data_IF_790732873526
#
_entry.id   IF_790732873526
#
_cell.length_a   1.000
_cell.length_b   1.000
_cell.length_c   1.000
_cell.angle_alpha   90.00
_cell.angle_beta   90.00
_cell.angle_gamma   90.00
#
_symmetry.space_group_name_H-M   'P 1'
#
loop_
_entity.id
_entity.type
_entity.pdbx_description
1 polymer ?
#
# COMPACT_ATOMS: atom_id res chain seq x y z
N UNK A 1 -15.74 -2.76 1.46
CA UNK A 1 -15.95 -4.08 0.48
C UNK A 1 -15.36 -4.71 1.43
N UNK A 2 -16.08 -5.46 2.57
CA UNK A 2 -15.82 -6.50 3.53
C UNK A 2 -14.75 -7.58 3.28
N UNK A 3 -13.14 -7.32 4.28
CA UNK A 3 -12.43 -8.23 4.04
C UNK A 3 -12.76 -9.50 5.04
N UNK A 4 -12.98 -10.75 5.04
CA UNK A 4 -12.97 -11.19 6.26
C UNK A 4 -11.81 -12.25 6.99
N UNK A 5 -11.36 -12.41 7.62
CA UNK A 5 -10.51 -13.12 8.08
C UNK A 5 -10.03 -14.69 7.94
N UNK A 6 -11.28 -15.39 7.22
CA UNK A 6 -11.15 -16.43 6.21
C UNK A 6 -10.66 -16.37 5.14
N UNK A 7 -10.61 -14.71 4.31
CA UNK A 7 -9.36 -14.47 3.11
C UNK A 7 -8.42 -14.25 3.48
N UNK A 8 -8.18 -13.44 4.83
CA UNK A 8 -6.85 -13.33 5.18
C UNK A 8 -6.06 -14.06 5.10
N UNK A 9 -6.63 -15.27 6.40
CA UNK A 9 -5.53 -16.72 6.70
C UNK A 9 -5.19 -17.32 5.35
N UNK A 10 -6.23 -17.23 4.21
CA UNK A 10 -5.94 -17.64 3.36
C UNK A 10 -4.79 -17.53 2.47
N UNK A 11 -4.23 -16.38 2.56
CA UNK A 11 -3.29 -15.43 1.39
C UNK A 11 -2.13 -14.79 2.25
N UNK A 12 -2.29 -14.35 3.15
CA UNK A 12 -1.54 -13.80 4.55
C UNK A 12 -0.20 -14.58 4.78
N UNK A 13 0.76 -14.03 5.37
CA UNK A 13 1.75 -14.90 6.46
C UNK A 13 1.26 -15.16 7.67
N UNK A 14 1.89 -15.59 8.65
CA UNK A 14 1.34 -15.63 9.62
C UNK A 14 1.42 -14.27 10.35
N UNK A 15 2.57 -13.11 10.03
CA UNK A 15 2.81 -12.16 11.00
C UNK A 15 1.57 -10.96 10.44
N UNK A 16 0.79 -11.09 8.92
CA UNK A 16 0.12 -10.66 8.74
C UNK A 16 -1.30 -10.88 9.06
N UNK A 17 -1.54 -12.13 9.24
CA UNK A 17 -2.50 -12.75 9.81
C UNK A 17 -3.15 -12.39 11.30
N UNK A 18 -1.87 -12.58 11.85
CA UNK A 18 -1.83 -11.67 13.41
C UNK A 18 -2.47 -10.55 13.56
N UNK A 19 -1.29 -10.03 13.06
CA UNK A 19 -2.02 -8.33 12.87
C UNK A 19 -3.22 -8.10 12.46
N UNK A 20 -3.85 -9.06 11.15
CA UNK A 20 -4.98 -8.49 11.27
C UNK A 20 -6.26 -8.93 12.24
N UNK A 21 -5.78 -10.40 12.89
CA UNK A 21 -6.76 -10.83 13.34
C UNK A 21 -6.98 -9.58 15.18
N UNK A 22 -5.37 -9.19 15.53
CA UNK A 22 -5.80 -8.42 16.29
C UNK A 22 -6.44 -7.32 16.60
N UNK A 23 -6.61 -6.37 15.31
CA UNK A 23 -6.72 -5.17 14.67
C UNK A 23 -8.10 -5.01 14.30
N UNK A 24 -9.07 -6.35 13.56
CA UNK A 24 -9.65 -6.51 12.81
C UNK A 24 -10.21 -8.03 13.11
N UNK A 25 -10.67 -8.67 14.44
CA UNK A 25 -11.24 -9.37 14.93
C UNK A 25 -12.57 -10.31 13.87
N UNK A 26 -13.03 -9.51 13.77
CA UNK A 26 -14.62 -9.75 13.48
C UNK A 26 -14.08 -9.63 11.71
N UNK A 27 -13.60 -9.03 11.28
CA UNK A 27 -12.86 -8.67 9.67
C UNK A 27 -12.58 -6.91 9.76
N UNK A 28 -12.65 -6.39 8.62
CA UNK A 28 -12.70 -5.09 8.57
C UNK A 28 -12.98 -4.85 6.79
N UNK A 29 -13.63 -3.23 6.86
CA UNK A 29 -13.40 -2.47 5.59
C UNK A 29 -12.34 -2.46 4.70
N UNK A 30 -12.74 -2.80 3.60
CA UNK A 30 -10.92 -2.90 2.76
C UNK A 30 -9.83 -1.44 3.33
N UNK A 31 -11.10 -0.23 3.02
CA UNK A 31 -10.34 0.58 3.23
C UNK A 31 -9.72 0.92 4.76
N UNK A 32 -10.44 0.91 6.14
CA UNK A 32 -10.03 0.82 7.17
C UNK A 32 -8.91 0.12 6.84
N UNK A 33 -8.69 -1.12 6.32
CA UNK A 33 -7.20 -1.99 6.64
C UNK A 33 -6.14 -1.34 6.35
N UNK A 34 -6.19 -0.90 5.10
CA UNK A 34 -5.03 -0.10 4.05
C UNK A 34 -4.85 1.28 4.93
N UNK A 35 -5.73 2.17 5.68
CA UNK A 35 -5.10 3.06 6.42
C UNK A 35 -4.33 2.49 8.03
N UNK A 36 -4.97 1.66 8.51
CA UNK A 36 -4.40 1.37 9.68
C UNK A 36 -3.19 0.58 9.22
N UNK A 37 -2.76 -0.17 7.73
CA UNK A 37 -1.78 -0.60 7.29
C UNK A 37 -0.56 0.36 7.53
N UNK A 38 -1.06 1.86 6.57
CA UNK A 38 -0.30 2.95 6.06
C UNK A 38 -0.27 3.66 7.70
N UNK A 39 -0.81 3.68 8.81
CA UNK A 39 -0.80 4.35 9.90
C UNK A 39 0.51 3.39 11.15
N UNK A 40 0.52 2.17 10.60
CA UNK A 40 1.19 1.33 11.15
C UNK A 40 2.58 1.12 10.50
N UNK A 41 3.12 2.09 9.30
CA UNK A 41 4.22 2.63 8.64
C UNK A 41 4.42 0.85 7.79
N UNK A 42 3.34 0.26 7.68
CA UNK A 42 3.69 -1.35 7.24
C UNK A 42 2.79 -1.16 5.43
N UNK A 43 3.66 -0.08 5.16
CA UNK A 43 3.27 0.10 3.70
C UNK A 43 3.44 -1.12 2.20
N UNK A 44 4.05 -2.25 2.49
CA UNK A 44 4.33 -3.09 1.66
C UNK A 44 3.56 -4.44 2.00
N UNK A 45 2.65 -3.93 3.32
CA UNK A 45 1.44 -4.76 3.55
C UNK A 45 0.26 -4.50 2.98
N UNK A 46 0.03 -3.07 2.92
CA UNK A 46 -0.95 -2.09 1.95
C UNK A 46 -1.22 -2.53 0.54
N UNK A 47 0.37 -2.21 0.53
CA UNK A 47 0.38 -2.44 -1.42
C UNK A 47 0.14 -3.91 -1.86
N UNK A 48 0.38 -5.18 -0.99
CA UNK A 48 0.39 -6.55 -1.09
C UNK A 48 -0.84 -6.67 -0.81
N UNK A 49 -2.17 -5.78 -0.12
CA UNK A 49 -3.50 -6.18 0.20
C UNK A 49 -4.07 -5.69 -0.64
N UNK A 50 -3.74 -4.23 -1.31
CA UNK A 50 -4.18 -3.77 -2.67
C UNK A 50 -4.06 -4.87 -3.48
N UNK A 51 -2.56 -5.28 -4.02
CA UNK A 51 -2.59 -6.56 -5.00
C UNK A 51 -3.36 -7.68 -4.96
N UNK A 52 -3.45 -8.29 -3.80
CA UNK A 52 -4.65 -9.52 -3.75
C UNK A 52 -5.98 -8.62 -4.15
N UNK A 53 -6.78 -7.84 -4.05
CA UNK A 53 -7.93 -7.22 -3.96
C UNK A 53 -8.06 -7.05 -5.21
N UNK A 54 -6.84 -6.16 -6.28
CA UNK A 54 -7.12 -6.47 -7.96
C UNK A 54 -7.00 -7.68 -8.48
N UNK A 55 -6.71 -8.51 -8.09
CA UNK A 55 -6.10 -9.68 -8.23
C UNK A 55 -7.94 -10.40 -8.40
N UNK A 56 -8.42 -10.20 -7.33
CA UNK A 56 -9.14 -11.33 -7.04
C UNK A 56 -10.33 -10.47 -8.17
N UNK A 57 -10.41 -9.32 -8.39
CA UNK A 57 -11.43 -8.42 -9.26
C UNK A 57 -10.74 -8.76 -10.84
N UNK A 58 -10.05 -9.03 -11.46
CA UNK A 58 -9.07 -9.21 -12.80
C UNK A 58 -9.48 -10.65 -13.02
N UNK A 59 -9.90 -11.66 -11.64
CA UNK A 59 -10.21 -12.98 -12.07
C UNK A 59 -12.06 -13.06 -11.76
N UNK A 60 -12.63 -11.96 -11.88
CA UNK A 60 -13.81 -11.57 -11.92
C UNK A 60 -14.72 -12.35 -10.47
N UNK A 61 -14.08 -12.27 -9.76
CA UNK A 61 -13.66 -12.20 -8.14
C UNK A 61 -14.68 -11.58 -6.94
N UNK A 62 -14.11 -9.89 -7.29
CA UNK A 62 -14.73 -8.82 -6.74
C UNK A 62 -15.71 -7.80 -7.36
N UNK A 63 -16.47 -7.29 -7.22
CA UNK A 63 -17.11 -6.16 -7.11
C UNK A 63 -16.61 -5.21 -7.42
N UNK A 64 -17.82 -4.23 -8.40
CA UNK A 64 -17.35 -3.12 -8.02
C UNK A 64 -17.28 -2.52 -6.72
N UNK A 65 -17.94 -2.77 -6.04
CA UNK A 65 -18.14 -2.51 -4.22
C UNK A 65 -16.04 -2.43 -3.87
N UNK A 66 -15.48 -3.06 -4.87
CA UNK A 66 -13.93 -2.65 -4.53
C UNK A 66 -13.59 -1.85 -4.97
N UNK A 67 -13.64 -1.53 -6.08
CA UNK A 67 -12.97 -0.27 -7.23
C UNK A 67 -13.64 0.91 -6.27
N UNK A 68 -15.23 1.24 -6.10
CA UNK A 68 -15.35 2.08 -4.98
C UNK A 68 -14.86 2.81 -3.58
N UNK A 69 -14.34 1.60 -3.29
CA UNK A 69 -13.42 1.29 -1.70
C UNK A 69 -12.13 1.64 -2.13
N UNK A 70 -11.72 1.49 -3.39
CA UNK A 70 -10.39 1.77 -3.47
C UNK A 70 -9.71 3.28 -4.04
N UNK A 71 -10.85 4.00 -4.50
CA UNK A 71 -10.81 5.30 -4.86
C UNK A 71 -11.31 5.88 -3.48
N UNK A 72 -12.23 5.68 -3.17
CA UNK A 72 -12.36 6.30 -1.50
C UNK A 72 -10.86 6.36 -0.70
N UNK A 73 -10.45 5.35 -0.84
CA UNK A 73 -9.12 5.02 0.39
C UNK A 73 -8.10 5.76 -0.35
N UNK A 74 -8.04 6.28 -1.41
CA UNK A 74 -6.99 6.51 -2.15
C UNK A 74 -7.63 8.27 -2.23
N UNK A 75 -8.27 8.41 -2.08
CA UNK A 75 -8.93 10.37 -1.93
C UNK A 75 -8.42 10.87 -0.67
N UNK A 76 -8.65 9.43 0.40
CA UNK A 76 -8.08 9.94 1.97
C UNK A 76 -6.44 10.02 1.60
N UNK A 77 -5.55 9.21 1.06
CA UNK A 77 -4.90 9.46 1.14
C UNK A 77 -4.18 10.45 0.61
N UNK A 78 -4.55 11.53 -0.15
CA UNK A 78 -4.70 12.21 -1.15
C UNK A 78 -4.93 13.18 -0.16
N UNK A 79 -5.64 13.49 0.81
CA UNK A 79 -6.28 14.51 1.82
C UNK A 79 -5.28 14.73 2.74
N UNK A 80 -4.59 13.60 2.87
CA UNK A 80 -3.80 13.51 4.06
C UNK A 80 -2.73 14.08 3.73
N UNK A 81 -1.90 13.79 2.81
CA UNK A 81 -0.67 14.30 1.99
C UNK A 81 -0.76 15.85 1.65
N UNK A 82 -2.06 16.53 1.20
CA UNK A 82 -2.38 17.75 0.61
C UNK A 82 -2.34 18.19 2.59
N UNK A 83 -2.91 17.71 3.45
CA UNK A 83 -2.56 18.47 4.90
C UNK A 83 -1.25 18.31 5.55
N UNK A 84 -0.20 17.75 4.72
CA UNK A 84 1.24 17.66 5.43
C UNK A 84 1.65 19.05 5.34
N UNK A 85 1.71 19.70 6.36
CA UNK A 85 2.51 21.00 6.17
C UNK A 85 3.70 20.70 6.19
N UNK A 86 4.77 20.99 4.62
CA UNK A 86 6.08 20.73 4.87
C UNK A 86 6.84 21.73 5.35
N UNK A 87 7.74 22.09 6.34
CA UNK A 87 8.49 22.95 7.08
C UNK A 87 9.62 23.46 5.29
N UNK A 88 9.58 24.98 5.00
CA UNK A 88 10.18 25.49 3.83
C UNK A 88 11.81 25.01 3.84
N UNK A 89 12.86 24.79 4.87
CA UNK A 89 13.60 24.57 5.09
C UNK A 89 14.07 22.87 4.45
N UNK A 90 13.27 22.19 3.85
CA UNK A 90 13.78 20.66 3.67
C UNK A 90 13.03 20.32 2.29
N UNK A 91 13.30 21.76 1.34
CA UNK A 91 13.42 21.22 -0.13
C UNK A 91 14.78 21.54 -0.88
N UNK A 92 15.87 20.54 0.03
CA UNK A 92 16.93 20.12 -0.93
C UNK A 92 16.32 19.83 -2.17
N UNK A 93 16.15 20.63 -2.95
CA UNK A 93 16.05 20.25 -4.88
C UNK A 93 17.34 20.58 -5.07
N UNK A 94 18.30 19.46 -4.58
CA UNK A 94 19.54 19.66 -5.54
C UNK A 94 19.22 19.66 -6.84
N UNK A 95 18.23 20.64 -7.86
CA UNK A 95 18.85 21.09 -8.91
C UNK A 95 20.01 21.22 -9.25
N UNK A 96 21.57 20.42 -8.70
CA UNK A 96 22.65 20.36 -9.29
C UNK A 96 22.60 19.73 -10.39
N UNK A 97 22.49 20.75 -11.74
CA UNK A 97 22.60 20.28 -12.76
C UNK A 97 24.29 20.86 -13.36
N UNK A 98 25.41 19.67 -12.71
CA UNK A 98 26.81 19.88 -12.06
C UNK A 98 27.33 18.82 -11.45
N UNK A 99 27.95 18.12 -12.76
CA UNK A 99 28.81 17.31 -12.84
C UNK A 99 29.35 16.02 -12.48
N UNK A 100 28.95 14.81 -12.98
CA UNK A 100 30.05 13.40 -12.99
C UNK A 100 29.93 12.87 -11.87
N UNK A 101 29.13 11.94 -11.27
CA UNK A 101 29.72 10.50 -10.43
C UNK A 101 28.74 9.22 -10.16
N UNK A 102 27.43 9.42 -9.97
CA UNK A 102 26.37 8.86 -9.90
C UNK A 102 26.03 7.60 -10.37
N UNK A 103 27.22 6.64 -10.43
CA UNK A 103 27.25 4.95 -11.53
C UNK A 103 25.92 4.28 -10.55
N UNK A 104 24.72 4.45 -11.06
CA UNK A 104 23.77 3.47 -11.16
C UNK A 104 23.81 2.08 -11.52
N UNK A 105 23.94 1.50 -10.29
CA UNK A 105 24.59 -0.12 -10.16
C UNK A 105 23.82 -0.60 -10.66
N UNK A 106 23.14 -0.91 -12.14
CA UNK A 106 22.33 -2.03 -12.44
C UNK A 106 22.96 -3.56 -12.12
N UNK A 107 22.86 -4.23 -11.38
CA UNK A 107 23.09 -5.37 -11.56
C UNK A 107 22.47 -6.19 -12.53
N UNK A 108 21.82 -6.54 -13.72
CA UNK A 108 21.30 -6.91 -14.69
C UNK A 108 22.59 -8.52 -14.68
N UNK A 109 21.53 -9.27 -14.21
CA UNK A 109 22.13 -10.75 -14.28
C UNK A 109 21.58 -11.14 -15.92
N UNK A 110 23.00 -11.04 -16.48
CA UNK A 110 23.27 -11.56 -18.35
C UNK A 110 24.32 -10.90 -18.70
N UNK A 111 25.78 -10.66 -18.50
CA UNK A 111 26.43 -11.38 -19.46
C UNK A 111 27.18 -12.01 -19.48
N UNK A 112 26.80 -12.46 -21.05
CA UNK A 112 28.14 -13.62 -21.01
C UNK A 112 28.55 -12.72 -22.16
#
# INVERSE_FOLDING_TARGET
MKITKKQVNKYACSDGGEWFAERFPQGGEYGDIIQALNADKRYEWARWGASQAYSLFLLGKATTEFIKAETATTDAMIDELNGLEFPPDQVDVSSDAGEDGARIGSSGYDAR
#
